data_IF_052953091517
#
_entry.id   IF_052953091517
#
_cell.length_a   1.000
_cell.length_b   1.000
_cell.length_c   1.000
_cell.angle_alpha   90.00
_cell.angle_beta   90.00
_cell.angle_gamma   90.00
#
_symmetry.space_group_name_H-M   'P 1'
#
loop_
_entity.id
_entity.type
_entity.pdbx_description
1 polymer ?
#
# COMPACT_ATOMS: atom_id res chain seq x y z
N UNK A 1 -6.21 15.62 13.81
CA UNK A 1 -5.33 15.83 12.84
C UNK A 1 -4.22 16.17 12.89
N UNK A 2 -3.14 15.24 12.63
CA UNK A 2 -1.99 15.70 12.78
C UNK A 2 -0.84 17.12 12.44
N UNK A 3 -0.07 17.87 13.36
CA UNK A 3 0.46 18.59 13.12
C UNK A 3 1.17 18.87 11.76
N UNK A 4 1.61 19.54 10.66
CA UNK A 4 2.71 19.85 10.02
C UNK A 4 4.11 19.23 10.48
N UNK A 5 4.24 19.29 11.47
CA UNK A 5 5.95 18.68 12.06
C UNK A 5 5.51 17.21 11.88
N UNK A 6 4.46 16.36 12.57
CA UNK A 6 3.82 15.53 12.47
C UNK A 6 3.82 14.95 11.17
N UNK A 7 3.51 14.91 10.46
CA UNK A 7 3.50 14.93 9.10
C UNK A 7 4.64 15.02 8.02
N UNK A 8 5.38 15.96 8.37
CA UNK A 8 7.08 15.94 7.81
C UNK A 8 7.76 14.64 8.34
N UNK A 9 7.63 14.30 9.55
CA UNK A 9 8.13 13.14 10.22
C UNK A 9 7.45 11.96 9.63
N UNK A 10 6.39 11.80 9.51
CA UNK A 10 5.98 10.58 8.69
C UNK A 10 6.00 10.58 7.48
N UNK A 11 6.39 11.35 6.46
CA UNK A 11 6.75 11.73 4.85
C UNK A 11 8.21 11.13 4.97
N UNK A 12 9.39 11.47 5.92
CA UNK A 12 10.68 11.08 6.08
C UNK A 12 10.57 10.18 6.85
N UNK A 13 9.72 9.24 7.26
CA UNK A 13 9.82 7.71 7.57
C UNK A 13 9.23 7.12 6.68
N UNK A 14 8.20 7.56 5.60
CA UNK A 14 7.77 6.50 4.79
C UNK A 14 8.90 6.57 3.27
N UNK A 15 9.64 7.69 3.09
CA UNK A 15 10.89 7.58 2.30
C UNK A 15 11.80 6.72 2.79
N UNK A 16 12.28 6.84 3.97
CA UNK A 16 13.00 5.86 4.70
C UNK A 16 13.03 4.25 4.45
N UNK A 17 11.42 4.37 4.81
CA UNK A 17 11.10 2.77 4.54
C UNK A 17 11.36 1.76 3.66
N UNK A 18 10.95 3.03 2.30
CA UNK A 18 10.87 2.90 0.50
C UNK A 18 12.50 2.70 0.17
N UNK A 19 13.08 3.19 0.78
CA UNK A 19 14.71 2.82 0.68
C UNK A 19 15.21 1.82 1.21
N UNK A 20 15.05 1.57 2.56
CA UNK A 20 15.13 0.14 3.19
C UNK A 20 14.82 -1.00 2.37
N UNK A 21 13.44 -0.92 1.80
CA UNK A 21 12.56 -1.99 1.41
C UNK A 21 13.16 -2.71 0.64
N UNK A 22 14.13 -3.87 0.81
CA UNK A 22 14.66 -4.81 0.00
C UNK A 22 13.25 -5.55 -0.96
N UNK A 23 13.12 -5.34 -2.02
CA UNK A 23 12.70 -5.66 -2.81
C UNK A 23 13.26 -6.76 -3.88
N UNK A 24 14.49 -7.00 -3.25
CA UNK A 24 15.24 -7.41 -4.21
C UNK A 24 16.47 -6.72 -5.21
N UNK A 25 17.35 -7.18 -6.03
CA UNK A 25 18.24 -6.41 -6.26
C UNK A 25 17.94 -6.00 -7.32
N UNK A 26 17.39 -6.06 -8.20
CA UNK A 26 16.77 -5.41 -9.51
C UNK A 26 15.80 -4.68 -9.54
N UNK A 27 15.13 -4.54 -8.15
CA UNK A 27 13.80 -3.60 -7.91
C UNK A 27 13.89 -2.16 -7.35
N UNK A 28 13.35 -0.95 -8.13
CA UNK A 28 13.84 0.61 -7.35
C UNK A 28 12.12 0.74 -7.29
N UNK A 29 11.84 1.12 -5.82
CA UNK A 29 10.25 1.71 -5.39
C UNK A 29 10.68 3.40 -5.37
N UNK A 30 9.63 3.93 -5.60
CA UNK A 30 9.53 5.68 -5.67
C UNK A 30 8.25 5.69 -5.64
N UNK A 31 8.04 7.06 -5.01
CA UNK A 31 6.76 7.70 -4.79
C UNK A 31 7.09 8.81 -6.47
N UNK A 32 5.85 8.40 -7.36
CA UNK A 32 6.24 8.89 -8.83
C UNK A 32 5.05 9.89 -8.56
N UNK A 33 4.11 10.25 -7.46
CA UNK A 33 2.90 11.09 -7.76
C UNK A 33 2.61 11.86 -6.69
N UNK A 34 2.55 13.02 -6.22
CA UNK A 34 2.14 14.23 -4.93
C UNK A 34 1.09 14.69 -5.77
N UNK A 35 0.05 14.83 -5.23
CA UNK A 35 -0.85 16.01 -5.37
C UNK A 35 -1.06 16.83 -4.08
N UNK A 36 -0.47 18.48 -4.77
CA UNK A 36 0.26 19.34 -3.98
C UNK A 36 -1.58 19.60 -3.03
N UNK A 37 -2.45 19.74 -4.31
CA UNK A 37 -3.67 20.33 -4.18
C UNK A 37 -4.94 19.56 -2.69
N UNK A 38 -4.63 18.22 -3.19
CA UNK A 38 -5.08 17.13 -1.94
C UNK A 38 -4.15 17.87 -0.56
N UNK A 39 -2.90 18.09 -0.70
CA UNK A 39 -2.31 18.51 0.74
C UNK A 39 -2.58 18.51 1.69
N UNK A 40 -3.72 18.48 2.69
CA UNK A 40 -4.34 19.46 3.92
C UNK A 40 -2.71 19.46 4.89
N UNK A 41 -2.76 20.74 4.87
CA UNK A 41 -1.34 21.19 5.51
C UNK A 41 -0.19 20.58 5.00
N UNK A 42 -0.01 20.12 3.81
CA UNK A 42 1.10 19.96 3.39
C UNK A 42 1.71 18.42 3.09
N UNK A 43 0.72 17.65 3.62
CA UNK A 43 1.27 15.87 3.50
C UNK A 43 0.48 15.37 2.36
N UNK A 44 0.73 14.68 1.49
CA UNK A 44 0.02 14.01 0.48
C UNK A 44 -0.88 12.78 1.49
N UNK A 45 -2.41 12.64 0.90
CA UNK A 45 -3.02 11.74 1.32
C UNK A 45 -3.01 11.01 -0.07
N UNK A 46 -2.57 10.70 -0.81
CA UNK A 46 -2.60 9.62 -2.05
C UNK A 46 -1.25 10.02 -2.88
N UNK A 47 -0.93 8.89 -2.65
CA UNK A 47 0.65 7.87 -2.60
C UNK A 47 0.67 7.16 -3.95
N UNK A 48 1.38 7.48 -5.01
CA UNK A 48 1.36 6.13 -6.39
C UNK A 48 3.19 5.95 -6.22
N UNK A 49 3.04 4.54 -5.35
CA UNK A 49 4.58 3.87 -5.58
C UNK A 49 4.56 3.28 -6.52
N UNK A 50 5.56 3.69 -7.68
CA UNK A 50 5.91 2.45 -8.95
C UNK A 50 7.23 1.83 -8.74
N UNK A 51 6.94 0.66 -8.88
CA UNK A 51 8.08 -0.15 -8.31
C UNK A 51 8.58 -0.87 -9.92
N UNK A 52 9.83 -0.57 -10.29
CA UNK A 52 10.22 -0.92 -11.44
C UNK A 52 11.34 -1.79 -11.71
N UNK A 53 11.06 -2.62 -12.55
CA UNK A 53 12.57 -3.67 -12.73
C UNK A 53 13.70 -2.81 -13.16
N UNK A 54 15.00 -2.48 -12.58
CA UNK A 54 15.95 -2.27 -13.14
C UNK A 54 16.51 -2.37 -14.63
N UNK A 55 16.19 -4.46 -14.86
CA UNK A 55 16.94 -5.03 -16.25
C UNK A 55 15.43 -4.63 -17.09
N UNK A 56 14.50 -4.52 -17.13
CA UNK A 56 13.36 -4.16 -17.96
C UNK A 56 12.36 -3.36 -18.31
N UNK A 57 12.87 -2.73 -19.49
CA UNK A 57 12.30 -1.05 -19.70
C UNK A 57 10.57 -0.77 -19.82
N UNK A 58 10.46 -1.89 -19.59
CA UNK A 58 8.42 -2.05 -19.80
C UNK A 58 7.37 -2.79 -19.21
N UNK A 59 8.40 -3.01 -17.95
CA UNK A 59 7.51 -3.89 -17.22
C UNK A 59 7.22 -3.18 -15.70
N UNK A 60 5.99 -2.93 -15.04
CA UNK A 60 5.80 -2.17 -14.14
C UNK A 60 4.90 -2.74 -12.91
N UNK A 61 5.57 -3.00 -11.46
CA UNK A 61 4.76 -3.09 -10.79
C UNK A 61 4.21 -1.56 -10.00
N UNK A 62 2.81 -1.87 -9.56
CA UNK A 62 2.32 -0.50 -9.00
C UNK A 62 1.85 -0.41 -8.40
N UNK A 63 1.85 0.47 -7.10
CA UNK A 63 0.98 0.51 -6.11
C UNK A 63 0.57 1.76 -5.71
N UNK A 64 -1.04 1.59 -5.96
CA UNK A 64 -1.66 3.20 -5.70
C UNK A 64 -2.30 3.08 -4.18
N UNK A 65 -1.79 4.35 -3.20
CA UNK A 65 -3.23 3.68 -2.31
C UNK A 65 -3.01 5.38 -1.49
N UNK A 66 -3.76 5.93 -0.70
CA UNK A 66 -4.83 6.56 -0.15
C UNK A 66 -4.55 6.77 1.51
N UNK A 67 -4.15 7.47 2.38
CA UNK A 67 -4.35 7.79 3.49
C UNK A 67 -5.77 8.48 3.35
N UNK A 68 -7.16 8.12 4.34
CA UNK A 68 -8.20 8.72 4.48
C UNK A 68 -8.68 9.51 5.28
N UNK A 69 -8.26 10.67 4.67
CA UNK A 69 -8.58 11.86 5.13
C UNK A 69 -9.73 12.80 5.66
N UNK A 70 -11.23 11.81 5.47
CA UNK A 70 -12.08 11.65 6.16
C UNK A 70 -12.72 11.36 7.49
N UNK A 71 -12.14 10.17 7.65
CA UNK A 71 -11.73 9.64 9.08
C UNK A 71 -10.38 9.96 9.68
N UNK A 72 -9.82 11.08 9.25
CA UNK A 72 -8.98 11.54 10.28
C UNK A 72 -7.66 10.43 10.12
N UNK A 73 -7.17 9.98 9.16
CA UNK A 73 -6.14 9.39 8.41
C UNK A 73 -6.28 7.87 9.29
N UNK A 74 -6.79 7.22 9.80
CA UNK A 74 -7.04 6.07 10.56
C UNK A 74 -7.14 4.81 10.13
N UNK A 75 -7.35 5.05 8.16
CA UNK A 75 -7.06 3.80 7.12
C UNK A 75 -6.02 4.35 6.07
N UNK A 76 -5.71 3.25 5.58
CA UNK A 76 -5.12 3.42 4.26
C UNK A 76 -6.01 2.47 3.17
N UNK A 77 -6.10 2.73 2.30
CA UNK A 77 -6.74 2.78 0.63
C UNK A 77 -6.17 2.56 -0.33
N UNK A 78 -6.36 0.43 -0.55
CA UNK A 78 -5.43 0.24 -1.54
C UNK A 78 -6.25 1.11 -3.02
N UNK A 79 -6.15 1.81 -3.87
CA UNK A 79 -6.52 2.44 -5.11
C UNK A 79 -6.38 1.19 -5.88
N UNK A 80 -5.13 0.76 -6.37
CA UNK A 80 -4.51 0.07 -7.54
C UNK A 80 -3.53 -0.91 -7.09
N UNK A 81 -3.41 -2.18 -7.72
CA UNK A 81 -2.20 -2.68 -7.47
C UNK A 81 -1.91 -3.86 -8.50
N UNK A 82 -0.76 -3.21 -9.58
CA UNK A 82 -0.87 -4.47 -10.41
C UNK A 82 0.44 -4.57 -10.94
N UNK A 83 0.66 -6.39 -11.20
CA UNK A 83 1.46 -6.75 -11.50
C UNK A 83 2.02 -7.29 -12.62
N UNK A 84 2.51 -7.02 -13.59
CA UNK A 84 2.50 -7.12 -14.82
C UNK A 84 3.02 -8.91 -14.96
N UNK A 85 2.05 -9.61 -15.41
CA UNK A 85 1.70 -10.83 -16.13
C UNK A 85 3.04 -12.05 -15.54
N UNK A 86 3.89 -11.63 -16.30
CA UNK A 86 5.21 -12.20 -16.29
C UNK A 86 6.14 -12.40 -15.08
N UNK A 87 5.94 -11.60 -13.71
CA UNK A 87 6.35 -11.45 -12.72
C UNK A 87 5.11 -11.94 -11.77
N UNK A 88 3.92 -12.43 -12.34
CA UNK A 88 2.89 -12.79 -10.98
C UNK A 88 3.64 -14.18 -10.47
N UNK A 89 2.72 -14.67 -9.47
CA UNK A 89 3.31 -15.97 -9.00
C UNK A 89 4.71 -15.94 -8.50
N UNK A 90 5.46 -14.82 -8.39
CA UNK A 90 6.64 -15.07 -7.57
C UNK A 90 6.89 -14.23 -6.39
N UNK A 91 5.77 -13.67 -5.85
CA UNK A 91 5.49 -13.91 -4.19
C UNK A 91 5.64 -12.02 -4.35
N UNK A 92 6.01 -11.55 -5.47
CA UNK A 92 5.71 -10.00 -5.50
C UNK A 92 4.42 -9.25 -4.40
N UNK A 93 3.07 -9.73 -4.83
CA UNK A 93 2.29 -9.31 -4.67
C UNK A 93 2.29 -9.40 -3.09
N UNK A 94 2.54 -10.59 -2.63
CA UNK A 94 3.11 -10.55 -0.69
C UNK A 94 4.00 -9.68 -0.25
N UNK A 95 4.82 -9.25 -0.68
CA UNK A 95 6.05 -7.70 -0.88
C UNK A 95 4.97 -7.19 -0.61
N UNK A 96 4.82 -6.60 -1.66
CA UNK A 96 3.74 -5.43 -1.96
C UNK A 96 2.74 -4.85 -1.20
N UNK A 97 2.01 -6.31 0.14
CA UNK A 97 1.14 -5.65 1.03
C UNK A 97 2.16 -5.80 2.25
N UNK A 98 3.32 -6.42 2.15
CA UNK A 98 4.10 -6.01 3.44
C UNK A 98 4.38 -4.86 3.16
N UNK A 99 4.98 -4.14 2.25
CA UNK A 99 5.50 -2.78 2.48
C UNK A 99 4.26 -1.81 2.44
N UNK A 100 3.06 -2.25 1.94
CA UNK A 100 1.52 -1.42 2.26
C UNK A 100 1.50 -1.36 3.83
N UNK A 101 1.78 -2.42 4.83
CA UNK A 101 1.49 -3.00 5.68
C UNK A 101 2.47 -1.67 6.69
N UNK A 102 4.11 -1.76 6.26
CA UNK A 102 4.89 -1.20 7.11
C UNK A 102 4.65 0.40 6.63
N UNK A 103 4.57 0.92 5.24
CA UNK A 103 4.40 2.19 5.15
C UNK A 103 3.09 2.82 6.06
N UNK A 104 1.77 1.75 6.49
CA UNK A 104 0.76 1.95 6.97
C UNK A 104 0.91 2.20 8.21
N UNK A 105 2.15 1.34 9.00
CA UNK A 105 2.20 1.81 10.40
C UNK A 105 3.55 3.16 10.64
N UNK A 106 4.18 3.07 10.09
CA UNK A 106 4.92 4.74 9.47
C UNK A 106 4.25 5.66 10.41
N UNK A 107 2.35 6.31 9.30
CA UNK A 107 1.87 6.82 9.40
C UNK A 107 1.03 6.63 10.38
N UNK A 108 0.92 5.79 11.10
CA UNK A 108 0.19 5.67 12.70
C UNK A 108 -1.83 5.13 11.78
N UNK A 109 -1.47 4.75 10.67
CA UNK A 109 -3.10 4.34 10.52
C UNK A 109 -3.20 2.77 11.04
N UNK A 110 -4.67 2.07 11.37
CA UNK A 110 -4.48 1.20 11.99
C UNK A 110 -5.31 -0.04 11.18
N UNK A 111 -5.30 0.37 9.90
CA UNK A 111 -6.14 -0.29 8.85
C UNK A 111 -6.12 0.07 7.90
N UNK A 112 -5.82 -1.26 6.73
CA UNK A 112 -5.63 -1.19 5.13
C UNK A 112 -7.02 -1.92 4.81
N UNK A 113 -7.46 -1.03 3.38
CA UNK A 113 -8.91 -1.97 2.83
C UNK A 113 -8.85 -1.30 1.30
N UNK A 114 -9.41 -2.17 0.91
CA UNK A 114 -9.51 -2.26 -0.43
C UNK A 114 -10.82 -2.63 -1.49
N UNK A 115 -10.82 -2.47 -2.69
CA UNK A 115 -11.88 -3.34 -3.38
C UNK A 115 -11.15 -4.51 -4.45
N UNK A 116 -11.18 -5.38 -4.24
CA UNK A 116 -11.22 -6.93 -5.47
C UNK A 116 -12.21 -6.93 -6.50
N UNK A 117 -11.68 -7.19 -7.63
CA UNK A 117 -12.69 -7.60 -8.52
C UNK A 117 -12.90 -9.22 -8.23
N UNK A 118 -14.29 -9.37 -8.26
CA UNK A 118 -14.72 -10.91 -7.95
C UNK A 118 -15.58 -11.58 -9.04
N UNK A 119 -14.91 -11.64 -10.46
CA UNK A 119 -16.14 -12.44 -11.32
C UNK A 119 -15.04 -13.52 -11.96
N UNK A 120 -15.80 -13.88 -12.52
CA UNK A 120 -15.41 -15.41 -13.59
C UNK A 120 -14.23 -15.58 -14.37
N UNK A 121 -13.89 -13.78 -14.48
CA UNK A 121 -12.28 -14.20 -15.49
C UNK A 121 -11.65 -13.71 -14.27
N UNK A 122 -11.55 -12.95 -13.73
CA UNK A 122 -10.84 -12.15 -12.66
C UNK A 122 -11.12 -11.75 -10.94
N UNK A 123 -10.55 -12.91 -10.27
CA UNK A 123 -10.69 -12.63 -8.66
C UNK A 123 -9.26 -12.37 -8.57
N UNK A 124 -9.46 -11.43 -7.94
CA UNK A 124 -7.66 -11.20 -6.77
C UNK A 124 -8.40 -12.00 -5.44
N UNK A 125 -9.67 -11.82 -5.22
CA UNK A 125 -9.98 -12.18 -3.88
C UNK A 125 -9.20 -12.56 -2.85
N UNK A 126 -9.03 -14.49 -3.28
CA UNK A 126 -8.06 -15.49 -3.00
C UNK A 126 -6.89 -15.00 -2.64
N UNK A 127 -6.24 -13.81 -3.06
CA UNK A 127 -4.78 -13.61 -2.93
C UNK A 127 -4.78 -12.72 -1.91
N UNK A 128 -5.91 -11.46 -1.31
CA UNK A 128 -5.65 -10.74 -0.18
C UNK A 128 -6.34 -11.68 0.80
N UNK A 129 -7.44 -12.81 0.66
CA UNK A 129 -7.50 -13.54 1.94
C UNK A 129 -6.27 -14.36 2.05
N UNK A 130 -5.19 -14.67 1.40
CA UNK A 130 -3.90 -15.45 1.77
C UNK A 130 -3.14 -14.44 2.22
N UNK A 131 -3.39 -13.16 2.29
CA UNK A 131 -2.60 -11.85 3.04
C UNK A 131 -3.00 -11.51 4.10
N UNK A 132 -3.94 -12.08 4.25
CA UNK A 132 -4.79 -12.27 5.85
C UNK A 132 -6.13 -10.91 6.14
N UNK A 133 -6.52 -10.56 4.82
CA UNK A 133 -7.41 -9.61 4.81
C UNK A 133 -9.05 -10.19 5.19
N UNK A 134 -9.42 -9.30 5.80
CA UNK A 134 -10.66 -9.52 6.08
C UNK A 134 -11.95 -9.64 4.46
N UNK A 135 -12.55 -10.40 4.10
CA UNK A 135 -13.22 -10.02 3.01
C UNK A 135 -14.54 -9.84 3.19
N UNK A 136 -15.48 -8.92 2.49
CA UNK A 136 -16.80 -8.76 2.70
C UNK A 136 -17.27 -8.78 1.00
N UNK A 137 -18.19 -9.43 0.63
CA UNK A 137 -18.85 -9.89 -0.57
C UNK A 137 -19.94 -8.51 -0.53
N UNK A 138 -20.19 -7.66 -1.63
CA UNK A 138 -21.20 -6.84 -1.70
C UNK A 138 -21.47 -6.94 -3.36
N UNK A 139 -22.45 -7.23 -3.83
CA UNK A 139 -22.60 -7.77 -5.62
C UNK A 139 -21.40 -7.88 -6.29
N UNK A 140 -20.70 -7.26 -6.90
CA UNK A 140 -19.58 -7.32 -8.04
C UNK A 140 -18.59 -6.90 -7.88
N UNK A 141 -18.40 -6.48 -6.15
CA UNK A 141 -17.26 -5.56 -5.84
C UNK A 141 -17.24 -6.46 -4.40
N UNK A 142 -15.68 -7.17 -4.23
CA UNK A 142 -15.17 -7.48 -3.05
C UNK A 142 -14.80 -6.86 -2.20
N UNK A 143 -15.21 -6.07 -0.70
CA UNK A 143 -14.31 -5.41 -0.09
C UNK A 143 -13.46 -5.69 0.55
N UNK A 144 -12.13 -5.58 0.47
CA UNK A 144 -11.01 -6.41 1.49
C UNK A 144 -10.76 -5.42 2.48
N UNK A 145 -10.32 -6.10 3.99
CA UNK A 145 -9.90 -5.04 5.52
C UNK A 145 -9.32 -6.18 6.06
N UNK A 146 -7.85 -5.36 6.64
CA UNK A 146 -7.26 -5.79 7.65
C UNK A 146 -7.11 -5.04 8.78
N UNK A 147 -7.05 -5.13 9.70
CA UNK A 147 -6.60 -4.40 10.84
C UNK A 147 -4.91 -4.66 10.98
N UNK A 148 -4.00 -3.42 11.07
CA UNK A 148 -2.80 -3.71 11.36
C UNK A 148 -2.90 -2.80 12.46
N UNK A 149 -2.82 -3.80 13.89
CA UNK A 149 -2.15 -3.55 15.02
C UNK A 149 -0.57 -3.06 15.10
N UNK A 150 -0.24 -2.40 16.19
CA UNK A 150 1.02 -2.35 16.40
C UNK A 150 0.92 -3.69 17.10
N UNK A 151 1.90 -4.72 16.41
CA UNK A 151 2.59 -6.21 17.16
C UNK A 151 3.25 -5.16 18.04
N UNK A 152 3.01 -5.25 19.13
CA UNK A 152 4.27 -4.66 20.51
C UNK A 152 5.41 -6.17 20.73
N UNK A 153 6.15 -5.63 19.43
CA UNK A 153 7.32 -6.52 20.06
C UNK A 153 8.11 -6.91 21.06
N UNK A 154 7.52 -7.61 22.24
CA UNK A 154 7.93 -8.18 23.13
C UNK A 154 9.15 -8.92 23.24
N UNK A 155 9.90 -7.91 22.78
CA UNK A 155 11.17 -9.02 23.24
C UNK A 155 11.07 -10.25 24.28
N UNK A 156 11.36 -10.86 23.90
CA UNK A 156 11.89 -11.89 24.58
C UNK A 156 12.84 -12.57 24.23
#
# INVERSE_FOLDING_TARGET
MLSYKQQEVAYKSLIQILEDFDFGTDLEARITEWNPNKAMLGFPNSYNLAIRYLNYEKSGIDLIFNLDDEEGWNKVKIMNMDIDSKYQRTGLGRRLIELTIALSKAVGVKKICGQALDNEYNSSVGFYEKCGFEIKKQNTITMFCMIISETTTINR
#
